data_IF_016212451905
#
_entry.id   IF_016212451905
#
_cell.length_a   1.000
_cell.length_b   1.000
_cell.length_c   1.000
_cell.angle_alpha   90.00
_cell.angle_beta   90.00
_cell.angle_gamma   90.00
#
_symmetry.space_group_name_H-M   'P 1'
#
loop_
_entity.id
_entity.type
_entity.pdbx_description
1 polymer ?
#
# COMPACT_ATOMS: atom_id res chain seq x y z
N UNK A 1 14.84 -1.61 -13.29
CA UNK A 1 13.57 -0.36 -12.50
C UNK A 1 14.88 0.36 -11.75
N UNK A 2 14.07 1.28 -11.73
CA UNK A 2 14.69 2.32 -10.88
C UNK A 2 13.82 3.13 -10.27
N UNK A 3 14.43 3.79 -8.99
CA UNK A 3 13.35 4.42 -8.07
C UNK A 3 11.96 3.72 -7.20
N UNK A 4 12.33 2.32 -7.46
CA UNK A 4 11.40 1.20 -6.68
C UNK A 4 11.55 1.83 -5.07
N UNK A 5 12.60 2.23 -4.38
CA UNK A 5 12.55 2.97 -3.09
C UNK A 5 12.97 4.22 -3.03
N UNK A 6 11.79 4.67 -2.35
CA UNK A 6 12.59 6.67 -2.33
C UNK A 6 11.47 7.08 -3.81
N UNK A 7 12.07 8.69 -4.02
CA UNK A 7 11.85 9.36 -4.69
C UNK A 7 10.24 9.65 -4.63
N UNK A 8 9.00 9.25 -4.91
CA UNK A 8 7.67 9.13 -4.84
C UNK A 8 7.08 7.64 -4.20
N UNK A 9 5.67 8.12 -3.59
CA UNK A 9 4.92 6.86 -3.54
C UNK A 9 4.17 6.41 -4.71
N UNK A 10 4.06 5.21 -5.31
CA UNK A 10 3.38 4.65 -6.62
C UNK A 10 2.21 4.14 -5.58
N UNK A 11 0.79 4.74 -6.68
CA UNK A 11 0.10 4.10 -6.14
C UNK A 11 -0.17 2.72 -6.85
N UNK A 12 -1.04 1.80 -6.07
CA UNK A 12 -1.26 0.74 -6.75
C UNK A 12 -2.87 0.09 -7.21
N UNK A 13 -2.99 -0.18 -7.83
CA UNK A 13 -4.73 -0.76 -8.20
C UNK A 13 -5.76 -1.35 -6.65
N UNK A 14 -4.88 -2.11 -6.03
CA UNK A 14 -5.26 -2.86 -4.46
C UNK A 14 -5.88 -1.47 -3.40
N UNK A 15 -6.99 -1.91 -3.10
CA UNK A 15 -7.23 -1.43 -1.72
C UNK A 15 -6.51 -2.09 -0.57
N UNK A 16 -6.45 -0.92 0.27
CA UNK A 16 -5.60 -1.24 1.69
C UNK A 16 -6.17 -1.49 2.15
N UNK A 17 -6.06 -3.00 3.02
CA UNK A 17 -6.73 -3.76 4.40
C UNK A 17 -5.11 -4.21 4.83
N UNK A 18 -5.28 -4.15 6.27
CA UNK A 18 -4.01 -4.60 7.18
C UNK A 18 -3.94 -6.32 7.30
N UNK A 19 -5.31 -6.58 7.05
CA UNK A 19 -5.29 -8.13 7.54
C UNK A 19 -5.23 -8.76 5.73
N UNK A 20 -5.62 -8.54 5.29
CA UNK A 20 -5.70 -8.62 3.19
C UNK A 20 -4.89 -9.89 3.32
N UNK A 21 -3.55 -10.10 3.72
CA UNK A 21 -2.28 -11.14 3.74
C UNK A 21 -2.45 -12.64 4.42
N UNK A 22 -3.55 -12.51 5.09
CA UNK A 22 -4.00 -13.38 6.06
C UNK A 22 -4.95 -14.29 5.37
N UNK A 23 -5.93 -13.95 4.24
CA UNK A 23 -7.16 -14.10 3.25
C UNK A 23 -6.35 -14.13 1.85
N UNK A 24 -5.65 -13.89 1.54
CA UNK A 24 -5.33 -13.83 0.33
C UNK A 24 -5.70 -14.66 -0.79
N UNK A 25 -5.92 -14.87 -1.56
CA UNK A 25 -6.18 -16.16 -2.81
C UNK A 25 -4.47 -16.03 -2.45
N UNK A 26 -3.66 -17.45 -3.19
CA UNK A 26 -2.42 -17.57 -3.85
C UNK A 26 -2.64 -17.47 -5.19
N UNK A 27 -3.19 -17.13 -6.01
CA UNK A 27 -3.32 -17.04 -7.56
C UNK A 27 -4.07 -15.83 -7.66
N UNK A 28 -3.02 -14.51 -8.65
CA UNK A 28 -3.66 -13.34 -8.63
C UNK A 28 -4.47 -13.13 -7.85
N UNK A 29 -3.89 -12.23 -6.83
CA UNK A 29 -4.62 -11.81 -5.35
C UNK A 29 -4.81 -10.18 -6.21
N UNK A 30 -6.53 -9.55 -5.58
CA UNK A 30 -6.84 -8.26 -6.27
C UNK A 30 -6.73 -7.43 -5.61
N UNK A 31 -6.23 -7.37 -4.30
CA UNK A 31 -6.50 -6.70 -3.05
C UNK A 31 -7.46 -6.99 -2.82
N UNK A 32 -8.10 -6.17 -1.45
CA UNK A 32 -9.21 -6.48 -0.64
C UNK A 32 -9.98 -5.75 -1.62
N UNK A 33 -11.54 -5.94 -1.12
CA UNK A 33 -12.74 -5.72 -1.55
C UNK A 33 -13.23 -4.24 -1.45
N UNK A 34 -12.56 -3.78 -0.12
CA UNK A 34 -13.44 -2.28 0.07
C UNK A 34 -11.83 -2.29 1.13
N UNK A 35 -11.06 -0.33 0.73
CA UNK A 35 -10.25 0.07 1.22
C UNK A 35 -10.62 0.41 2.85
N UNK A 36 -9.69 -0.49 3.87
CA UNK A 36 -10.17 0.20 5.57
C UNK A 36 -8.84 0.93 6.12
N UNK A 37 -9.06 1.87 6.77
CA UNK A 37 -8.02 2.57 7.70
C UNK A 37 -8.09 2.81 8.87
N UNK A 38 -7.32 3.10 10.06
CA UNK A 38 -7.65 3.38 11.21
C UNK A 38 -7.89 4.58 11.62
N UNK A 39 -8.17 5.30 10.54
CA UNK A 39 -8.00 6.84 10.76
C UNK A 39 -9.68 7.50 10.36
N UNK A 40 -10.53 6.28 10.19
CA UNK A 40 -12.42 6.14 9.90
C UNK A 40 -11.83 7.32 8.67
N UNK A 41 -11.07 7.48 7.77
CA UNK A 41 -10.96 8.39 6.45
C UNK A 41 -11.84 7.61 4.93
N UNK A 42 -12.60 6.62 5.70
CA UNK A 42 -13.50 6.60 3.95
C UNK A 42 -12.31 5.44 3.45
N UNK A 43 -12.74 4.73 1.89
CA UNK A 43 -11.75 3.75 1.76
C UNK A 43 -10.27 4.50 0.72
N UNK A 44 -9.28 3.40 1.01
CA UNK A 44 -8.12 3.90 1.08
C UNK A 44 -7.29 2.90 -0.08
N UNK A 45 -6.75 3.54 -0.90
CA UNK A 45 -5.72 2.55 -2.08
C UNK A 45 -4.46 2.58 -1.27
N UNK A 46 -3.71 1.08 -1.66
CA UNK A 46 -2.14 1.25 -1.61
C UNK A 46 -1.42 1.54 -1.97
N UNK A 47 -0.41 2.33 -1.22
CA UNK A 47 0.59 3.11 -1.82
C UNK A 47 1.66 1.64 -1.69
N UNK A 48 3.01 2.14 -2.35
CA UNK A 48 4.25 1.44 -2.25
C UNK A 48 5.22 2.49 -2.72
N UNK A 49 6.59 1.85 -2.32
CA UNK A 49 7.75 2.67 -2.91
C UNK A 49 8.35 3.48 -1.45
N UNK A 50 7.59 4.27 -0.96
CA UNK A 50 8.00 5.53 -0.20
C UNK A 50 8.31 6.69 -0.65
N UNK A 51 8.90 8.03 -0.37
CA UNK A 51 9.34 9.06 -0.92
C UNK A 51 10.59 9.96 -0.53
N UNK A 52 10.53 10.86 -1.19
CA UNK A 52 11.75 11.78 -0.58
C UNK A 52 11.60 12.41 0.75
N UNK A 53 10.15 12.12 1.38
CA UNK A 53 9.94 12.62 2.74
C UNK A 53 9.41 11.27 3.92
N UNK A 54 9.40 10.44 3.02
CA UNK A 54 9.10 9.49 3.83
C UNK A 54 10.25 8.69 4.39
N UNK A 55 10.09 8.29 5.85
CA UNK A 55 11.14 7.88 6.63
C UNK A 55 12.12 6.64 6.68
N UNK A 56 13.48 6.38 6.34
CA UNK A 56 13.92 5.43 6.24
C UNK A 56 13.62 3.90 6.04
N UNK A 57 12.62 4.01 7.10
CA UNK A 57 12.18 2.65 8.22
C UNK A 57 10.81 2.06 6.76
N UNK A 58 10.57 2.78 6.15
CA UNK A 58 9.44 2.90 5.17
C UNK A 58 10.05 2.27 3.89
N UNK A 59 11.53 2.20 3.59
CA UNK A 59 12.08 1.92 2.33
C UNK A 59 12.81 0.54 2.09
N UNK A 60 11.68 -0.37 2.02
CA UNK A 60 11.83 -1.51 2.38
C UNK A 60 10.27 -2.07 1.18
N UNK A 61 10.65 -3.07 0.31
CA UNK A 61 10.08 -3.78 -0.64
C UNK A 61 8.58 -4.27 -0.24
N UNK A 62 8.71 -4.49 1.31
CA UNK A 62 7.08 -4.87 1.84
C UNK A 62 6.61 -4.25 2.54
N UNK A 63 6.74 -2.68 2.44
CA UNK A 63 6.18 -1.79 3.45
C UNK A 63 4.79 -1.15 2.51
N UNK A 64 3.93 -1.10 3.02
CA UNK A 64 2.70 -0.59 2.41
C UNK A 64 1.81 0.83 3.33
N UNK A 65 1.73 1.47 2.25
CA UNK A 65 1.27 2.90 3.15
C UNK A 65 -0.20 2.50 2.62
N UNK A 66 -1.24 3.63 2.85
CA UNK A 66 -2.29 3.99 2.08
C UNK A 66 -2.56 5.41 2.02
N UNK A 67 -3.33 6.07 1.18
CA UNK A 67 -4.24 7.14 1.14
C UNK A 67 -5.50 7.20 0.54
N UNK A 68 -6.32 8.31 0.92
CA UNK A 68 -7.37 8.51 0.21
C UNK A 68 -6.92 8.73 -1.39
N UNK A 69 -7.48 8.07 -2.76
CA UNK A 69 -7.81 7.79 -4.00
C UNK A 69 -7.71 9.63 -4.34
#
# INVERSE_FOLDING_TARGET
>A
VYNMAGNVFEWVEDWYDLTYYKESPALNPRGAEKGYNFANQGPVKVLRGGSWLAPETSLHTSHRFWNQP
#
